data_IF_712986539744
#
_entry.id   IF_712986539744
#
_cell.length_a   1.000
_cell.length_b   1.000
_cell.length_c   1.000
_cell.angle_alpha   90.00
_cell.angle_beta   90.00
_cell.angle_gamma   90.00
#
_symmetry.space_group_name_H-M   'P 1'
#
loop_
_entity.id
_entity.type
_entity.pdbx_description
1 polymer ?
#
# COMPACT_ATOMS: atom_id res chain seq x y z
N UNK A 1 -9.83 -0.16 -0.11
CA UNK A 1 -9.20 1.10 -0.50
C UNK A 1 -9.83 1.35 -2.19
N UNK A 2 -9.97 0.88 -3.14
CA UNK A 2 -10.80 0.83 -4.14
C UNK A 2 -12.39 1.46 -4.22
N UNK A 3 -12.90 0.90 -2.99
CA UNK A 3 -14.17 1.02 -2.78
C UNK A 3 -14.58 2.90 -2.38
N UNK A 4 -13.55 3.09 -1.00
CA UNK A 4 -13.30 4.22 -0.78
C UNK A 4 -12.95 5.56 -2.10
N UNK A 5 -12.20 4.74 -2.52
CA UNK A 5 -11.73 5.73 -3.88
C UNK A 5 -12.97 6.49 -4.42
N UNK A 6 -13.76 5.42 -5.13
CA UNK A 6 -14.67 5.41 -5.89
C UNK A 6 -16.22 6.20 -5.00
N UNK A 7 -16.05 6.13 -3.69
CA UNK A 7 -17.26 6.99 -2.87
C UNK A 7 -16.65 8.60 -2.84
N UNK A 8 -15.39 8.96 -2.69
CA UNK A 8 -14.40 9.74 -2.88
C UNK A 8 -14.81 10.52 -4.20
N UNK A 9 -14.79 9.88 -5.31
CA UNK A 9 -14.97 10.56 -6.61
C UNK A 9 -16.37 10.72 -6.79
N UNK A 10 -17.46 10.23 -6.05
CA UNK A 10 -18.83 10.42 -6.48
C UNK A 10 -19.23 12.03 -5.50
N UNK A 11 -18.54 11.94 -4.74
CA UNK A 11 -18.67 13.23 -4.05
C UNK A 11 -17.46 14.47 -4.74
N UNK A 12 -17.34 14.24 -5.39
CA UNK A 12 -16.13 15.10 -6.21
C UNK A 12 -14.55 15.51 -6.12
N UNK A 13 -14.28 14.41 -5.03
CA UNK A 13 -12.92 14.51 -4.46
C UNK A 13 -12.31 13.31 -5.37
N UNK A 14 -11.09 13.79 -6.09
CA UNK A 14 -10.18 13.38 -7.10
C UNK A 14 -9.41 12.35 -6.37
N UNK A 15 -9.24 11.03 -7.15
CA UNK A 15 -8.32 9.66 -6.17
C UNK A 15 -7.69 9.12 -7.59
N UNK A 16 -6.55 8.62 -6.67
CA UNK A 16 -5.71 7.73 -7.22
C UNK A 16 -5.05 6.96 -6.67
N UNK A 17 -4.95 5.35 -6.95
CA UNK A 17 -4.39 4.63 -6.06
C UNK A 17 -3.05 3.87 -6.69
N UNK A 18 -2.05 3.60 -5.98
CA UNK A 18 -0.59 3.44 -6.22
C UNK A 18 -0.72 2.12 -4.79
N UNK A 19 -0.59 0.90 -5.88
CA UNK A 19 -0.62 -0.50 -4.74
C UNK A 19 0.24 -1.56 -5.86
N UNK A 20 0.87 -2.80 -4.95
CA UNK A 20 1.58 -3.46 -5.58
C UNK A 20 0.31 -4.79 -5.41
N UNK A 21 -0.34 -4.97 -5.61
CA UNK A 21 -1.37 -6.11 -5.50
C UNK A 21 -2.14 -5.95 -6.90
N UNK A 22 -1.65 -6.20 -8.05
CA UNK A 22 -2.47 -6.57 -9.40
C UNK A 22 -3.73 -7.07 -9.05
N UNK A 23 -3.99 -7.99 -8.63
CA UNK A 23 -4.96 -8.80 -8.59
C UNK A 23 -6.04 -8.32 -8.31
N UNK A 24 -5.84 -7.77 -6.79
CA UNK A 24 -6.82 -6.88 -6.10
C UNK A 24 -7.28 -5.22 -6.33
N UNK A 25 -6.46 -4.48 -7.24
CA UNK A 25 -6.37 -3.58 -8.17
C UNK A 25 -7.72 -3.93 -9.13
N UNK A 26 -7.42 -4.96 -9.91
CA UNK A 26 -8.13 -5.26 -10.61
C UNK A 26 -9.67 -5.80 -10.58
N UNK A 27 -9.57 -6.95 -8.85
CA UNK A 27 -11.14 -7.34 -8.70
C UNK A 27 -11.62 -6.02 -7.71
N UNK A 28 -10.65 -4.95 -7.23
CA UNK A 28 -11.15 -3.36 -6.33
C UNK A 28 -11.60 -2.70 -7.93
N UNK A 29 -11.00 -2.93 -8.98
CA UNK A 29 -12.02 -1.82 -10.28
C UNK A 29 -11.60 -0.23 -9.20
N UNK A 30 -10.50 0.46 -9.36
CA UNK A 30 -10.27 1.92 -8.45
C UNK A 30 -10.81 2.93 -10.14
N UNK A 31 -11.15 3.74 -9.26
CA UNK A 31 -11.67 4.71 -10.46
C UNK A 31 -10.22 5.16 -11.42
N UNK A 32 -8.89 5.08 -10.77
CA UNK A 32 -7.55 5.47 -11.83
C UNK A 32 -6.52 4.70 -10.74
N UNK A 33 -5.62 4.06 -11.25
CA UNK A 33 -4.69 3.25 -10.68
C UNK A 33 -3.19 3.68 -11.28
N UNK A 34 -1.90 3.42 -10.47
CA UNK A 34 -0.76 2.96 -10.79
C UNK A 34 -0.39 1.48 -9.95
N UNK A 35 0.29 0.57 -10.77
CA UNK A 35 0.86 -0.65 -10.52
C UNK A 35 2.16 -0.88 -10.03
N UNK A 36 3.17 -0.74 -9.16
CA UNK A 36 3.99 -0.88 -9.13
C UNK A 36 4.54 -2.62 -8.18
N UNK A 37 5.13 -3.31 -9.29
CA UNK A 37 5.94 -4.90 -9.42
C UNK A 37 6.60 -4.93 -8.20
N UNK A 38 5.97 -4.46 -6.83
CA UNK A 38 7.53 -4.69 -5.62
C UNK A 38 6.64 -5.41 -4.79
N UNK A 39 7.26 -6.02 -3.44
CA UNK A 39 6.86 -6.89 -2.31
C UNK A 39 5.25 -5.91 -1.45
N UNK A 40 4.53 -6.26 -1.10
CA UNK A 40 3.42 -6.08 -0.73
C UNK A 40 3.71 -5.21 0.38
N UNK A 41 3.38 -3.72 0.56
CA UNK A 41 4.21 -2.56 1.58
C UNK A 41 4.90 -1.95 1.13
N UNK A 42 5.61 -1.72 -0.03
CA UNK A 42 6.60 -0.80 -0.98
C UNK A 42 6.26 -0.39 -1.70
N UNK A 43 4.91 -0.09 -1.86
CA UNK A 43 4.53 0.50 -3.25
C UNK A 43 4.75 2.36 -3.89
N UNK A 44 5.75 2.67 -2.92
CA UNK A 44 6.41 4.07 -2.96
C UNK A 44 7.92 3.77 -3.29
N UNK A 45 8.41 2.38 -3.36
CA UNK A 45 9.44 2.63 -3.37
C UNK A 45 10.72 1.55 -2.58
N UNK A 46 11.76 1.06 -2.77
CA UNK A 46 12.34 0.41 -2.09
C UNK A 46 12.86 0.89 -0.35
N UNK A 47 13.44 0.35 0.95
CA UNK A 47 13.46 1.07 1.54
C UNK A 47 14.54 2.02 2.01
N UNK A 48 14.60 3.66 2.79
CA UNK A 48 15.68 3.82 2.59
C UNK A 48 16.42 4.51 0.57
N UNK A 49 15.53 4.03 -0.03
CA UNK A 49 15.88 4.60 -1.40
C UNK A 49 15.00 5.54 -2.26
N UNK A 50 15.84 6.83 -1.62
CA UNK A 50 14.81 8.37 -2.22
C UNK A 50 14.70 8.41 -3.10
N UNK A 51 15.50 8.31 -3.85
CA UNK A 51 15.65 8.64 -5.24
C UNK A 51 14.59 7.78 -5.97
N UNK A 52 14.67 6.42 -5.75
CA UNK A 52 13.58 5.61 -6.47
C UNK A 52 12.14 6.30 -5.96
N UNK A 53 11.68 6.13 -4.40
CA UNK A 53 10.98 6.54 -4.02
C UNK A 53 10.28 7.64 -4.87
N UNK A 54 11.33 8.56 -5.08
CA UNK A 54 10.47 10.30 -5.68
C UNK A 54 10.22 9.86 -6.87
N UNK A 55 10.94 8.74 -8.18
CA UNK A 55 10.49 8.60 -9.05
C UNK A 55 9.53 7.81 -9.08
N UNK A 56 8.64 6.83 -8.29
CA UNK A 56 7.92 5.87 -8.67
C UNK A 56 6.91 7.03 -8.16
N UNK A 57 6.68 7.72 -7.57
CA UNK A 57 5.43 8.92 -6.94
C UNK A 57 5.81 9.66 -7.78
N UNK A 58 6.33 10.28 -8.66
CA UNK A 58 6.44 10.95 -9.49
C UNK A 58 5.73 10.65 -11.07
N UNK A 59 5.78 9.26 -10.98
CA UNK A 59 5.38 9.12 -12.50
C UNK A 59 3.93 8.10 -11.90
N UNK A 60 3.71 8.21 -11.24
CA UNK A 60 2.30 7.82 -10.24
C UNK A 60 1.70 9.06 -10.74
N UNK A 61 2.17 10.09 -10.25
CA UNK A 61 1.60 11.49 -10.43
C UNK A 61 1.12 11.99 -11.96
N UNK A 62 2.13 11.49 -12.74
CA UNK A 62 2.48 11.85 -14.30
C UNK A 62 1.07 10.90 -15.04
N UNK A 63 1.21 9.40 -14.50
CA UNK A 63 -0.32 8.62 -14.50
C UNK A 63 -1.39 9.27 -14.27
N UNK A 64 -1.55 9.40 -13.41
CA UNK A 64 -2.89 10.39 -12.80
C UNK A 64 -3.57 11.42 -13.93
N UNK A 65 -2.66 12.35 -14.22
CA UNK A 65 -3.03 13.09 -14.90
C UNK A 65 -3.44 12.63 -16.66
N UNK A 66 -3.13 11.32 -17.24
CA UNK A 66 -3.31 10.86 -18.16
C UNK A 66 -4.20 9.79 -18.36
N UNK A 67 -4.37 9.27 -17.19
CA UNK A 67 -5.73 8.28 -16.55
C UNK A 67 -6.80 8.53 -16.90
N UNK A 68 -7.63 8.75 -18.15
CA UNK A 68 -9.06 9.30 -17.94
C UNK A 68 -10.22 8.36 -18.03
N UNK A 69 -9.53 7.58 -18.16
CA UNK A 69 -10.97 6.21 -17.99
C UNK A 69 -11.34 5.66 -16.86
N UNK A 70 -12.30 5.67 -16.40
CA UNK A 70 -12.72 4.17 -15.20
C UNK A 70 -11.77 2.79 -15.53
N UNK A 71 -11.19 2.63 -13.87
CA UNK A 71 -10.50 1.47 -14.17
C UNK A 71 -9.11 1.33 -14.67
N UNK A 72 -8.60 2.55 -15.42
CA UNK A 72 -7.52 2.54 -15.90
C UNK A 72 -6.18 2.27 -15.04
N UNK A 73 -5.49 0.99 -15.08
CA UNK A 73 -4.69 0.85 -14.14
C UNK A 73 -2.88 1.00 -15.16
N UNK A 74 -2.36 2.11 -14.22
CA UNK A 74 -0.89 1.96 -15.51
C UNK A 74 0.39 1.62 -14.75
N UNK A 75 1.25 0.83 -15.31
CA UNK A 75 2.18 -0.14 -14.64
C UNK A 75 3.70 0.69 -14.42
N UNK A 76 3.98 1.16 -13.64
CA UNK A 76 4.91 1.56 -13.45
C UNK A 76 6.46 1.05 -13.45
N UNK A 77 7.45 1.38 -14.67
CA UNK A 77 8.42 0.83 -14.86
C UNK A 77 9.60 0.59 -13.64
N UNK A 78 9.22 -0.15 -12.52
CA UNK A 78 10.53 0.00 -11.49
C UNK A 78 11.04 -1.35 -11.12
N UNK A 79 12.16 -1.13 -10.94
CA UNK A 79 12.54 -2.92 -10.37
C UNK A 79 12.98 -3.17 -9.18
N UNK A 80 12.54 -4.03 -8.03
CA UNK A 80 12.74 -4.25 -7.32
C UNK A 80 14.16 -4.53 -6.68
N UNK A 81 15.41 -3.90 -5.94
CA UNK A 81 16.51 -4.00 -6.20
C UNK A 81 17.06 -5.68 -5.85
N UNK A 82 16.86 -6.28 -5.00
CA UNK A 82 16.53 -7.33 -4.62
C UNK A 82 16.24 -8.52 -5.33
N UNK A 83 15.94 -7.99 -6.32
CA UNK A 83 15.35 -9.28 -6.99
C UNK A 83 13.88 -9.66 -7.41
N UNK A 84 13.63 -10.90 -7.80
CA UNK A 84 12.42 -11.45 -7.89
C UNK A 84 11.87 -12.51 -6.91
N UNK A 85 12.98 -13.03 -6.03
CA UNK A 85 12.97 -13.77 -4.99
C UNK A 85 11.77 -13.81 -3.73
N UNK A 86 11.35 -12.74 -3.92
CA UNK A 86 10.05 -12.59 -2.95
C UNK A 86 8.80 -12.11 -3.76
N UNK A 87 8.49 -12.68 -4.58
CA UNK A 87 7.76 -14.03 -5.17
C UNK A 87 6.91 -14.70 -4.81
N UNK A 88 8.16 -15.34 -4.94
CA UNK A 88 7.94 -16.77 -4.23
C UNK A 88 8.14 -17.16 -2.91
N UNK A 89 8.28 -16.46 -2.28
CA UNK A 89 8.71 -16.20 -0.11
C UNK A 89 7.11 -15.49 -0.06
N UNK A 90 6.53 -14.62 -0.87
CA UNK A 90 5.37 -14.16 -0.41
C UNK A 90 4.25 -15.28 -0.48
N UNK A 91 4.36 -16.04 -1.59
CA UNK A 91 3.27 -16.86 -2.12
C UNK A 91 3.30 -18.04 -1.54
N UNK A 92 4.44 -18.14 -0.65
CA UNK A 92 4.69 -19.63 0.42
C UNK A 92 3.56 -19.59 1.86
N UNK A 93 3.05 -20.49 1.57
CA UNK A 93 2.06 -20.97 2.73
C UNK A 93 2.14 -21.80 3.89
N UNK A 94 3.88 -22.79 3.30
CA UNK A 94 3.81 -23.73 4.31
C UNK A 94 4.33 -23.51 5.62
N UNK A 95 4.84 -22.15 5.72
CA UNK A 95 5.33 -21.91 6.84
C UNK A 95 3.95 -21.33 7.50
N UNK A 96 2.74 -21.57 7.60
CA UNK A 96 1.92 -21.12 8.04
C UNK A 96 1.79 -19.79 8.90
N UNK A 97 0.68 -19.55 9.57
CA UNK A 97 0.22 -18.09 10.51
C UNK A 97 1.63 -17.59 10.99
N UNK A 98 2.68 -16.99 10.82
CA UNK A 98 3.74 -16.06 10.89
C UNK A 98 4.03 -15.03 12.14
N UNK A 99 2.43 -14.30 12.21
CA UNK A 99 1.66 -13.46 13.21
C UNK A 99 2.19 -13.79 14.36
N UNK A 100 2.42 -12.65 15.27
CA UNK A 100 2.58 -13.29 16.83
C UNK A 100 1.36 -13.82 16.99
N UNK A 101 0.43 -14.56 17.94
CA UNK A 101 -0.20 -14.62 18.95
C UNK A 101 -0.63 -13.03 19.44
N UNK A 102 -2.34 -12.95 19.07
CA UNK A 102 -2.89 -12.02 19.62
C UNK A 102 -2.92 -12.46 21.13
N UNK A 103 -2.53 -11.04 21.77
CA UNK A 103 -2.24 -11.12 23.17
C UNK A 103 -3.27 -9.80 23.65
N UNK A 104 -4.13 -9.26 24.61
CA UNK A 104 -5.15 -8.86 25.33
C UNK A 104 -4.04 -7.18 25.87
N UNK A 105 -2.30 -7.50 25.93
CA UNK A 105 -1.63 -6.64 26.33
C UNK A 105 -1.53 -5.22 25.34
N UNK A 106 -2.32 -3.78 26.46
CA UNK A 106 -2.14 -2.82 25.54
C UNK A 106 -1.21 -2.79 25.02
N UNK A 107 -0.20 -2.24 23.84
CA UNK A 107 1.03 -1.92 23.36
C UNK A 107 1.05 0.09 22.59
N UNK A 108 1.82 0.50 23.46
CA UNK A 108 1.91 2.42 23.85
C UNK A 108 3.06 2.17 23.06
N UNK A 109 2.64 3.00 22.45
CA UNK A 109 4.33 3.96 21.25
C UNK A 109 5.45 4.35 22.49
N UNK A 110 5.11 4.89 23.54
CA UNK A 110 6.03 5.28 24.53
C UNK A 110 5.36 5.00 25.96
N UNK A 111 6.00 4.91 26.86
CA UNK A 111 5.82 4.75 28.28
C UNK A 111 4.68 6.02 29.08
N UNK A 112 4.81 7.05 28.63
CA UNK A 112 3.87 8.52 28.53
C UNK A 112 2.52 8.11 28.02
N UNK A 113 2.44 7.86 26.93
CA UNK A 113 1.08 6.99 26.69
C UNK A 113 0.47 6.05 27.27
N UNK A 114 0.95 4.87 28.00
CA UNK A 114 0.57 4.22 29.00
C UNK A 114 0.12 4.88 30.12
N UNK A 115 0.64 5.76 30.69
CA UNK A 115 0.03 6.19 32.19
C UNK A 115 -0.89 6.93 31.51
N UNK A 116 -0.95 7.60 30.59
CA UNK A 116 -1.67 8.96 30.26
C UNK A 116 -3.35 7.88 30.02
N UNK A 117 -3.28 6.41 29.29
CA UNK A 117 -4.44 5.75 28.95
C UNK A 117 -4.66 4.98 30.07
N UNK A 118 -3.79 4.80 31.00
CA UNK A 118 -4.35 4.01 32.08
C UNK A 118 -4.99 4.83 33.45
N UNK A 119 -4.41 6.11 33.32
CA UNK A 119 -5.05 6.71 34.17
C UNK A 119 -6.54 7.47 33.75
N UNK A 120 -6.95 6.81 32.79
CA UNK A 120 -8.26 7.70 31.87
C UNK A 120 -9.23 6.43 32.40
N UNK A 121 -8.65 5.32 32.91
CA UNK A 121 -8.95 3.87 32.84
C UNK A 121 -9.87 3.72 34.08
N UNK A 122 -9.21 4.58 34.98
CA UNK A 122 -9.78 4.49 36.80
C UNK A 122 -10.87 5.19 37.00
#
# INVERSE_FOLDING_TARGET
MCLIARHLEDAGIPTFCLGSALDILQAGRPPRAAFVDFPLGHSSGSPFDEAQQYAIVRDAMRAFQSAEKPETIVHIDATWPEGEDWKVNSANTDQGDTRAPRDMTPRYQTEEDRILAEANAA
#
